data_IF_379214405443
#
_entry.id   IF_379214405443
#
_cell.length_a   1.000
_cell.length_b   1.000
_cell.length_c   1.000
_cell.angle_alpha   90.00
_cell.angle_beta   90.00
_cell.angle_gamma   90.00
#
_symmetry.space_group_name_H-M   'P 1'
#
loop_
_entity.id
_entity.type
_entity.pdbx_description
1 polymer ?
#
# COMPACT_ATOMS: atom_id res chain seq x y z
N UNK A 1 -0.45 3.33 21.28
CA UNK A 1 -1.86 2.31 20.50
C UNK A 1 -1.07 1.95 19.13
N UNK A 2 -0.88 0.28 18.80
CA UNK A 2 -0.91 0.32 17.37
C UNK A 2 -2.57 -0.25 16.93
N UNK A 3 -2.95 0.30 16.32
CA UNK A 3 -4.61 -0.24 15.87
C UNK A 3 -3.60 -1.47 15.07
N UNK A 4 -4.70 -2.10 15.20
CA UNK A 4 -4.62 -4.18 14.56
C UNK A 4 -5.34 -3.64 13.42
N UNK A 5 -4.90 -3.69 12.24
CA UNK A 5 -5.38 -3.34 10.63
C UNK A 5 -6.18 -5.70 10.93
N UNK A 6 -7.67 -5.27 9.99
CA UNK A 6 -8.12 -6.35 10.41
C UNK A 6 -8.52 -6.70 8.87
N UNK A 7 -9.43 -7.84 8.45
CA UNK A 7 -9.71 -7.96 7.23
C UNK A 7 -10.18 -7.25 6.39
N UNK A 8 -11.53 -6.50 6.80
CA UNK A 8 -12.07 -5.54 6.15
C UNK A 8 -11.27 -4.20 5.80
N UNK A 9 -10.26 -3.99 6.68
CA UNK A 9 -9.31 -2.57 6.11
C UNK A 9 -8.40 -3.17 4.89
N UNK A 10 -7.90 -4.49 5.03
CA UNK A 10 -7.08 -5.31 4.14
C UNK A 10 -7.84 -4.94 2.38
N UNK A 11 -9.48 -5.58 2.57
CA UNK A 11 -10.15 -5.37 1.22
C UNK A 11 -10.10 -3.96 0.53
N UNK A 12 -10.45 -3.27 1.44
CA UNK A 12 -10.34 -1.55 0.95
C UNK A 12 -9.59 -1.47 -0.11
N UNK A 13 -9.65 -0.75 -1.01
CA UNK A 13 -8.86 -0.08 -2.41
C UNK A 13 -7.85 0.94 -1.89
N UNK A 14 -7.02 0.76 -2.01
CA UNK A 14 -5.77 2.21 -1.69
C UNK A 14 -5.22 2.66 -2.50
N UNK A 15 -4.82 4.21 -2.30
CA UNK A 15 -3.54 4.53 -3.79
C UNK A 15 -2.59 4.75 -2.75
N UNK A 16 -1.46 4.76 -2.71
CA UNK A 16 0.05 5.24 -1.81
C UNK A 16 1.14 5.90 -2.83
N UNK A 17 1.03 6.68 -2.67
CA UNK A 17 1.86 7.81 -2.95
C UNK A 17 3.32 8.16 -2.50
N UNK A 18 4.60 7.66 -3.53
CA UNK A 18 5.66 7.17 -3.16
C UNK A 18 6.22 8.37 -3.59
N UNK A 19 7.30 9.23 -2.97
CA UNK A 19 7.77 10.30 -4.11
C UNK A 19 8.96 9.58 -5.03
N UNK A 20 9.56 8.77 -4.47
CA UNK A 20 10.33 8.17 -5.60
C UNK A 20 9.71 6.50 -5.91
N UNK A 21 9.92 5.66 -7.15
CA UNK A 21 10.24 4.47 -7.24
C UNK A 21 11.23 3.61 -6.29
N UNK A 22 10.28 2.73 -5.56
CA UNK A 22 10.61 2.25 -4.49
C UNK A 22 10.69 2.35 -2.98
N UNK A 23 10.29 3.94 -3.14
CA UNK A 23 9.36 4.10 -1.76
C UNK A 23 8.57 3.33 -1.11
N UNK A 24 7.75 3.05 -1.98
CA UNK A 24 6.30 2.18 -1.74
C UNK A 24 6.94 0.67 -1.34
N UNK A 25 7.69 -0.03 -2.04
CA UNK A 25 8.35 -1.09 -1.49
C UNK A 25 8.88 -1.00 -0.38
N UNK A 26 9.75 -0.78 -0.24
CA UNK A 26 10.67 -0.34 1.49
C UNK A 26 9.73 -0.16 2.49
N UNK A 27 8.98 1.36 2.32
CA UNK A 27 7.65 1.52 3.44
C UNK A 27 6.66 0.92 3.60
N UNK A 28 6.23 0.47 2.57
CA UNK A 28 4.62 0.14 2.75
C UNK A 28 4.27 -1.48 1.81
N UNK A 29 5.63 -2.13 1.56
CA UNK A 29 5.62 -3.39 0.60
C UNK A 29 4.29 -4.40 1.22
N UNK A 30 4.90 -4.56 2.43
CA UNK A 30 4.46 -5.26 3.11
C UNK A 30 2.60 -5.76 3.01
N UNK A 31 2.22 -4.16 3.16
CA UNK A 31 0.75 -4.05 3.55
C UNK A 31 0.24 -3.85 2.39
N UNK A 32 0.78 -3.47 1.26
CA UNK A 32 0.66 -3.52 -0.43
C UNK A 32 0.14 -5.00 -0.68
N UNK A 33 0.59 -5.88 -0.47
CA UNK A 33 1.05 -7.50 -0.55
C UNK A 33 -0.33 -7.80 -0.03
N UNK A 34 -0.44 -7.62 1.32
CA UNK A 34 -1.90 -8.05 2.16
C UNK A 34 -3.20 -7.89 1.71
N UNK A 35 -3.18 -6.36 1.14
CA UNK A 35 -4.11 -5.67 0.66
C UNK A 35 -4.28 -6.61 -1.12
N UNK A 36 -3.41 -6.67 -1.82
CA UNK A 36 -3.92 -7.22 -3.37
C UNK A 36 -4.02 -8.78 -2.93
N UNK A 37 -3.72 -9.75 -1.83
CA UNK A 37 -4.02 -11.05 -1.43
C UNK A 37 -5.43 -10.75 -1.03
N UNK A 38 -5.82 -9.86 -0.62
CA UNK A 38 -7.00 -9.77 -0.25
C UNK A 38 -8.45 -9.23 -1.01
N UNK A 39 -7.78 -9.12 -2.43
CA UNK A 39 -8.40 -8.63 -3.70
C UNK A 39 -8.80 -6.89 -3.88
N UNK A 40 -8.18 -6.56 -3.21
CA UNK A 40 -8.22 -4.72 -2.91
C UNK A 40 -6.98 -4.12 -4.07
N UNK A 41 -7.67 -3.56 -4.79
CA UNK A 41 -7.67 -2.41 -5.90
C UNK A 41 -6.40 -1.38 -4.92
N UNK A 42 -4.84 -1.77 -5.33
CA UNK A 42 -4.14 -0.84 -5.13
C UNK A 42 -3.35 -0.70 -6.35
N UNK A 43 -3.50 0.89 -6.04
CA UNK A 43 -2.92 2.10 -7.07
C UNK A 43 -1.27 2.58 -6.42
N UNK A 44 -0.61 3.09 -7.37
CA UNK A 44 0.92 3.13 -6.94
C UNK A 44 0.98 4.55 -7.86
N UNK A 45 1.63 5.78 -7.26
CA UNK A 45 1.19 6.58 -7.56
C UNK A 45 2.85 7.33 -7.34
N UNK A 46 3.53 7.38 -8.27
CA UNK A 46 5.12 8.06 -8.37
C UNK A 46 5.03 9.69 -8.52
N UNK A 47 5.64 10.30 -7.72
CA UNK A 47 5.47 11.89 -7.36
C UNK A 47 6.65 12.37 -8.42
N UNK A 48 8.20 12.09 -8.41
CA UNK A 48 9.17 12.04 -8.78
C UNK A 48 9.75 10.70 -9.43
N UNK A 49 10.71 10.88 -10.50
CA UNK A 49 11.57 9.65 -11.19
C UNK A 49 13.20 9.39 -10.03
N UNK A 50 13.65 10.22 -9.03
CA UNK A 50 14.38 10.01 -8.01
C UNK A 50 14.93 11.27 -7.68
#
# INVERSE_FOLDING_TARGET
>A
MMTEIDENDLKQSAVVFSPHPDDETLGCGGIIICKKREGANVKIVFMCDG
#
